data_IF_376870530876
#
_entry.id   IF_376870530876
#
_cell.length_a   1.000
_cell.length_b   1.000
_cell.length_c   1.000
_cell.angle_alpha   90.00
_cell.angle_beta   90.00
_cell.angle_gamma   90.00
#
_symmetry.space_group_name_H-M   'P 1'
#
loop_
_entity.id
_entity.type
_entity.pdbx_description
1 polymer ?
#
# COMPACT_ATOMS: atom_id res chain seq x y z
N UNK A 1 -2.83 37.88 3.45
CA UNK A 1 -1.82 37.24 2.63
C UNK A 1 -2.27 37.65 1.40
N UNK A 2 -0.78 37.52 0.60
CA UNK A 2 -0.86 38.27 -1.36
C UNK A 2 -1.01 36.95 -1.72
N UNK A 3 -1.59 36.54 -2.59
CA UNK A 3 -1.66 35.25 -3.35
C UNK A 3 -1.04 35.16 -4.56
N UNK A 4 0.30 34.77 -4.56
CA UNK A 4 1.17 34.88 -5.05
C UNK A 4 0.54 33.60 -6.47
N UNK A 5 0.81 34.24 -7.89
CA UNK A 5 0.15 33.07 -8.55
C UNK A 5 1.41 32.34 -8.93
N UNK A 6 1.03 31.16 -9.50
CA UNK A 6 2.15 30.28 -10.77
C UNK A 6 1.66 29.78 -12.00
N UNK A 7 2.47 30.22 -12.88
CA UNK A 7 2.86 29.74 -14.51
C UNK A 7 2.78 28.19 -14.39
N UNK A 8 2.13 27.61 -15.09
CA UNK A 8 2.30 26.24 -15.45
C UNK A 8 1.99 26.09 -16.66
N UNK A 9 3.02 25.20 -17.68
CA UNK A 9 2.65 25.13 -19.43
C UNK A 9 1.50 24.06 -19.19
N UNK A 10 0.84 24.01 -20.64
CA UNK A 10 -0.39 22.73 -20.91
C UNK A 10 0.38 21.60 -20.11
N UNK A 11 1.51 21.26 -20.58
CA UNK A 11 2.33 20.30 -20.56
C UNK A 11 2.59 19.89 -19.00
N UNK A 12 2.60 20.63 -18.38
CA UNK A 12 2.86 20.64 -16.89
C UNK A 12 1.43 20.57 -16.43
N UNK A 13 0.79 20.87 -16.30
CA UNK A 13 -0.89 20.94 -16.47
C UNK A 13 -1.70 19.28 -16.55
N UNK A 14 -1.10 19.24 -18.12
CA UNK A 14 -1.46 17.46 -17.90
C UNK A 14 -0.40 16.60 -17.70
N UNK A 15 0.44 16.55 -17.90
CA UNK A 15 1.17 15.86 -17.41
C UNK A 15 1.58 15.37 -15.68
N UNK A 16 1.57 16.56 -15.02
CA UNK A 16 1.60 16.59 -13.44
C UNK A 16 0.33 16.37 -12.72
N UNK A 17 0.18 18.43 -13.17
CA UNK A 17 -1.06 19.01 -11.88
C UNK A 17 -2.32 18.47 -12.11
N UNK A 18 -3.06 18.04 -13.34
CA UNK A 18 -4.07 17.64 -13.27
C UNK A 18 -4.57 16.01 -12.97
N UNK A 19 -3.31 14.80 -13.21
CA UNK A 19 -3.41 13.62 -12.78
C UNK A 19 -3.12 13.78 -10.97
N UNK A 20 -2.33 14.42 -10.62
CA UNK A 20 -2.24 14.55 -8.74
C UNK A 20 -3.42 14.94 -8.28
N UNK A 21 -4.13 16.08 -8.93
CA UNK A 21 -5.36 16.20 -8.17
C UNK A 21 -6.32 15.55 -8.17
N UNK A 22 -6.47 14.64 -9.37
CA UNK A 22 -7.31 13.88 -9.58
C UNK A 22 -7.16 12.45 -8.48
N UNK A 23 -5.72 12.03 -8.43
CA UNK A 23 -5.30 11.05 -6.99
C UNK A 23 -5.76 11.66 -5.89
N UNK A 24 -5.30 12.76 -5.29
CA UNK A 24 -5.94 13.23 -4.20
C UNK A 24 -7.71 13.25 -3.97
N UNK A 25 -8.45 13.69 -4.82
CA UNK A 25 -9.71 13.96 -4.81
C UNK A 25 -10.02 12.12 -4.68
N UNK A 26 -9.84 11.39 -5.31
CA UNK A 26 -10.06 9.91 -5.67
C UNK A 26 -9.79 9.40 -3.75
N UNK A 27 -8.88 9.56 -3.64
CA UNK A 27 -8.29 9.01 -2.30
C UNK A 27 -9.09 9.83 -1.06
N UNK A 28 -9.72 11.40 -1.49
CA UNK A 28 -10.70 11.37 -0.30
C UNK A 28 -11.85 10.53 -0.18
N UNK A 29 -12.16 10.48 -1.81
CA UNK A 29 -13.34 9.91 -1.41
C UNK A 29 -13.59 8.17 -0.78
N UNK A 30 -12.17 7.98 -0.84
CA UNK A 30 -11.84 6.15 -0.89
C UNK A 30 -12.17 6.08 0.81
N UNK A 31 -11.10 7.42 1.40
CA UNK A 31 -11.14 7.23 3.00
C UNK A 31 -12.51 7.50 3.61
N UNK A 32 -13.08 7.88 3.08
CA UNK A 32 -14.60 8.66 3.60
C UNK A 32 -15.91 7.46 3.74
N UNK A 33 -15.23 6.61 2.61
CA UNK A 33 -16.30 5.39 2.16
C UNK A 33 -15.44 4.28 3.77
N UNK A 34 -14.00 3.96 4.08
CA UNK A 34 -13.96 3.32 4.58
C UNK A 34 -14.16 3.86 5.80
N UNK A 35 -14.09 4.93 6.39
CA UNK A 35 -14.08 5.61 7.53
C UNK A 35 -16.07 4.61 8.25
N UNK A 36 -16.48 5.09 7.33
CA UNK A 36 -18.35 4.49 7.72
C UNK A 36 -17.83 3.02 7.90
N UNK A 37 -16.85 2.04 6.96
CA UNK A 37 -17.03 0.89 7.95
C UNK A 37 -15.77 0.20 8.77
N UNK A 38 -14.93 1.01 8.95
CA UNK A 38 -14.25 0.21 10.11
C UNK A 38 -14.84 0.82 11.87
N UNK A 39 -15.83 1.57 11.59
CA UNK A 39 -16.97 1.86 13.01
C UNK A 39 -17.39 0.36 13.22
N UNK A 40 -17.31 -0.49 12.28
CA UNK A 40 -18.23 -1.58 12.49
C UNK A 40 -16.82 -2.93 12.77
N UNK A 41 -15.86 -2.76 13.16
CA UNK A 41 -14.71 -3.74 12.89
C UNK A 41 -13.92 -3.99 14.31
N UNK A 42 -14.51 -3.17 15.51
CA UNK A 42 -13.12 -2.60 16.49
C UNK A 42 -13.54 -3.75 17.54
N UNK A 43 -12.95 -4.98 17.67
CA UNK A 43 -12.05 -5.79 18.27
C UNK A 43 -11.14 -6.90 18.41
N UNK A 44 -10.08 -6.53 18.25
CA UNK A 44 -9.02 -7.92 18.38
C UNK A 44 -7.80 -7.43 18.97
N UNK A 45 -8.18 -7.80 20.25
CA UNK A 45 -6.89 -7.62 21.35
C UNK A 45 -5.27 -8.10 20.70
N UNK A 46 -4.92 -7.22 21.30
CA UNK A 46 -2.93 -6.73 20.96
C UNK A 46 -2.06 -8.04 21.33
N UNK A 47 -2.80 -9.49 21.89
CA UNK A 47 -1.93 -10.27 22.24
C UNK A 47 -2.16 -11.63 21.11
N UNK A 48 -3.22 -11.53 20.34
CA UNK A 48 -3.80 -12.56 19.04
C UNK A 48 -2.80 -12.12 17.92
N UNK A 49 -1.95 -10.79 17.96
CA UNK A 49 -1.68 -10.29 16.59
C UNK A 49 -0.18 -10.67 16.53
N UNK A 50 0.78 -11.19 17.66
CA UNK A 50 2.41 -11.49 17.48
C UNK A 50 2.32 -13.16 17.26
N UNK A 51 0.82 -13.80 17.85
CA UNK A 51 1.00 -15.05 17.00
C UNK A 51 0.31 -15.71 15.69
N UNK A 52 -0.47 -14.56 15.17
CA UNK A 52 -0.56 -14.29 13.81
C UNK A 52 0.52 -14.34 12.60
N UNK A 53 1.25 -14.00 13.31
CA UNK A 53 2.67 -13.51 12.75
C UNK A 53 3.74 -14.39 12.29
N UNK A 54 3.52 -15.58 13.25
CA UNK A 54 4.33 -16.55 13.06
C UNK A 54 4.05 -17.78 11.99
N UNK A 55 5.41 -18.37 11.90
CA UNK A 55 4.86 -19.51 10.92
C UNK A 55 4.34 -20.51 11.80
N UNK A 56 3.16 -21.18 11.41
CA UNK A 56 2.33 -22.02 12.05
C UNK A 56 3.30 -23.46 11.95
N UNK A 57 4.40 -23.65 11.72
CA UNK A 57 5.45 -25.09 11.57
C UNK A 57 6.19 -24.40 12.26
N UNK A 58 7.30 -24.05 12.20
CA UNK A 58 8.55 -23.83 12.87
C UNK A 58 8.63 -22.44 13.96
N UNK A 59 7.48 -21.72 13.92
CA UNK A 59 7.01 -20.82 15.31
C UNK A 59 8.45 -19.55 15.35
N UNK A 60 9.17 -18.99 14.06
CA UNK A 60 9.24 -18.46 14.14
C UNK A 60 8.98 -17.03 13.18
N UNK A 61 9.13 -15.96 13.58
CA UNK A 61 8.70 -14.81 12.93
C UNK A 61 9.63 -14.13 11.46
N UNK A 62 9.24 -15.65 10.07
CA UNK A 62 9.74 -15.54 8.90
C UNK A 62 8.62 -14.89 7.74
N UNK A 63 9.51 -14.40 6.88
CA UNK A 63 7.74 -13.93 5.98
C UNK A 63 7.10 -15.04 5.49
N UNK A 64 5.67 -15.05 5.29
CA UNK A 64 4.88 -16.20 5.24
C UNK A 64 4.25 -16.02 4.04
N UNK A 65 4.49 -17.26 2.77
CA UNK A 65 4.14 -17.46 1.74
C UNK A 65 2.29 -18.31 2.03
N UNK A 66 1.64 -17.79 0.84
CA UNK A 66 0.45 -18.17 0.80
C UNK A 66 0.19 -19.24 -0.12
N UNK A 67 -0.04 -20.56 -0.05
CA UNK A 67 -0.63 -21.82 -1.03
C UNK A 67 -1.70 -21.16 -1.92
N UNK A 68 -1.72 -21.40 -3.31
CA UNK A 68 -2.81 -20.83 -4.44
C UNK A 68 -4.18 -21.68 -4.18
N UNK A 69 -3.61 -22.86 -4.15
CA UNK A 69 -4.53 -23.80 -4.20
C UNK A 69 -5.54 -23.90 -2.70
N UNK A 70 -5.04 -23.97 -1.71
CA UNK A 70 -5.81 -23.76 -0.70
C UNK A 70 -5.85 -22.32 0.67
N UNK A 71 -5.31 -21.48 0.27
CA UNK A 71 -5.11 -19.94 1.09
C UNK A 71 -4.39 -20.65 2.14
N UNK A 72 -3.49 -21.70 2.49
CA UNK A 72 -3.10 -21.86 3.72
C UNK A 72 -1.76 -21.17 3.75
N UNK A 73 -1.08 -20.81 4.77
CA UNK A 73 0.40 -19.82 4.90
C UNK A 73 1.48 -21.03 5.67
N UNK A 74 2.73 -20.59 5.59
CA UNK A 74 4.14 -21.28 6.12
C UNK A 74 5.16 -20.00 5.42
N UNK A 75 5.97 -20.36 5.71
CA UNK A 75 7.35 -19.62 5.75
C UNK A 75 8.02 -20.70 4.56
N UNK A 76 8.95 -19.80 3.75
CA UNK A 76 9.22 -20.56 2.51
C UNK A 76 10.08 -21.59 2.76
N UNK A 77 11.00 -21.50 4.10
CA UNK A 77 11.90 -22.71 4.53
C UNK A 77 11.37 -23.84 4.74
N UNK A 78 9.72 -23.94 5.63
CA UNK A 78 9.25 -24.95 6.61
C UNK A 78 8.27 -25.34 4.70
N UNK A 79 8.09 -24.51 3.96
CA UNK A 79 7.87 -25.02 2.52
C UNK A 79 8.53 -26.17 2.06
N UNK A 80 9.49 -25.27 1.56
CA UNK A 80 10.75 -26.39 0.90
C UNK A 80 10.89 -27.70 1.86
N UNK A 81 11.09 -27.65 3.10
CA UNK A 81 11.40 -28.73 3.93
C UNK A 81 10.45 -29.78 3.60
N UNK A 82 9.12 -29.42 3.52
CA UNK A 82 8.11 -30.11 3.64
C UNK A 82 6.98 -30.36 2.35
N UNK A 83 7.71 -30.09 1.10
CA UNK A 83 7.77 -30.51 -0.18
C UNK A 83 8.43 -31.66 -0.65
N UNK A 84 9.61 -31.66 0.26
CA UNK A 84 10.72 -32.86 0.02
C UNK A 84 10.08 -34.48 0.70
N UNK A 85 9.22 -33.95 1.66
CA UNK A 85 8.86 -35.12 2.20
C UNK A 85 7.27 -35.41 1.65
N UNK A 86 6.45 -34.49 1.83
CA UNK A 86 5.08 -34.77 1.05
C UNK A 86 4.84 -33.71 -0.11
N UNK A 87 4.12 -34.09 -0.90
CA UNK A 87 3.34 -33.45 -2.08
C UNK A 87 1.82 -32.98 -1.59
N UNK A 88 1.29 -33.03 -0.59
CA UNK A 88 0.60 -32.34 -0.05
C UNK A 88 0.63 -31.45 1.02
N UNK A 89 -0.48 -30.30 1.11
CA UNK A 89 -0.58 -29.41 2.28
C UNK A 89 -0.20 -29.60 3.67
N UNK A 90 0.62 -29.14 4.35
CA UNK A 90 0.73 -29.53 5.69
C UNK A 90 -0.41 -29.61 6.93
N UNK A 91 -1.56 -28.69 6.41
CA UNK A 91 -2.56 -28.26 6.90
C UNK A 91 -3.80 -28.81 6.40
N UNK A 92 -4.04 -28.95 5.53
CA UNK A 92 -5.44 -29.75 4.99
C UNK A 92 -5.16 -30.93 4.11
N UNK A 93 -3.97 -31.24 3.94
CA UNK A 93 -3.58 -31.65 2.89
C UNK A 93 -3.94 -31.57 1.75
N UNK A 94 -4.42 -30.57 0.99
CA UNK A 94 -4.51 -30.66 -0.49
C UNK A 94 -3.69 -30.75 -1.03
N UNK A 95 -3.13 -30.74 -2.57
CA UNK A 95 -2.19 -31.63 -3.08
C UNK A 95 -1.06 -30.59 -4.03
N UNK A 96 -0.42 -30.62 -3.39
CA UNK A 96 0.88 -29.70 -4.20
C UNK A 96 1.92 -29.71 -5.24
N UNK A 97 1.82 -30.85 -5.96
CA UNK A 97 2.27 -31.37 -7.43
C UNK A 97 2.53 -30.64 -8.27
N UNK A 98 1.41 -29.33 -8.57
CA UNK A 98 1.47 -28.34 -9.25
C UNK A 98 2.18 -27.29 -8.94
N UNK A 99 2.26 -26.86 -7.67
CA UNK A 99 2.37 -25.62 -7.36
C UNK A 99 4.31 -25.69 -6.67
N UNK A 100 4.94 -24.72 -7.54
CA UNK A 100 5.69 -24.44 -7.02
C UNK A 100 6.21 -23.69 -5.96
N UNK A 101 7.62 -23.09 -5.54
CA UNK A 101 8.33 -21.84 -5.43
C UNK A 101 8.08 -20.68 -5.52
N UNK A 102 8.09 -20.51 -7.07
CA UNK A 102 7.51 -19.33 -7.73
C UNK A 102 5.96 -19.19 -7.75
N UNK A 103 5.25 -20.28 -7.37
CA UNK A 103 3.56 -19.94 -7.66
C UNK A 103 3.25 -19.43 -6.33
N UNK A 104 3.91 -19.27 -5.18
CA UNK A 104 3.92 -18.81 -4.07
C UNK A 104 3.14 -17.73 -3.66
N UNK A 105 2.60 -17.15 -2.98
CA UNK A 105 2.16 -15.75 -2.42
C UNK A 105 2.80 -15.07 -1.90
N UNK A 106 3.18 -13.77 -1.24
CA UNK A 106 3.91 -13.42 -0.43
C UNK A 106 2.29 -12.76 0.65
N UNK A 107 2.61 -13.25 1.68
CA UNK A 107 1.45 -13.03 2.60
C UNK A 107 2.00 -11.45 3.12
N UNK A 108 1.19 -10.51 2.68
CA UNK A 108 1.59 -8.88 3.38
C UNK A 108 0.30 -8.49 4.64
N UNK A 109 1.49 -8.90 5.92
CA UNK A 109 0.64 -8.18 6.82
C UNK A 109 0.12 -6.55 7.01
N UNK A 110 -1.47 -6.66 7.51
CA UNK A 110 -1.66 -5.40 7.71
C UNK A 110 -0.75 -4.21 7.89
N UNK A 111 0.42 -4.41 8.37
CA UNK A 111 0.82 -3.48 9.07
C UNK A 111 2.30 -3.22 8.08
N UNK A 112 2.81 -4.02 7.06
CA UNK A 112 3.02 -3.54 5.51
C UNK A 112 2.67 -2.51 4.58
N UNK A 113 0.94 -3.04 4.80
CA UNK A 113 0.16 -1.72 3.97
C UNK A 113 0.28 -0.42 4.12
N UNK A 114 1.00 0.57 3.57
CA UNK A 114 1.37 2.06 3.61
C UNK A 114 -0.35 2.34 3.86
N UNK A 115 -0.81 3.15 4.73
CA UNK A 115 -1.95 3.30 5.17
C UNK A 115 -2.13 4.71 3.87
N UNK A 116 -3.74 4.54 3.39
CA UNK A 116 -4.20 5.48 2.33
C UNK A 116 -4.05 7.23 2.55
N UNK A 117 -4.04 7.31 4.29
CA UNK A 117 -4.03 9.09 4.68
C UNK A 117 -2.38 9.12 4.66
N UNK A 118 -1.63 8.14 4.92
CA UNK A 118 -0.15 8.46 4.94
C UNK A 118 0.36 8.70 3.46
N UNK A 119 -0.14 7.78 1.94
CA UNK A 119 -0.10 7.46 0.66
C UNK A 119 -0.91 9.05 0.40
N UNK A 120 -2.04 9.53 0.79
CA UNK A 120 -2.39 11.08 0.73
C UNK A 120 -1.54 11.85 1.01
N UNK A 121 -1.52 12.15 2.16
CA UNK A 121 -0.43 13.03 2.87
C UNK A 121 1.20 13.47 1.79
N UNK A 122 1.41 12.06 1.56
CA UNK A 122 2.92 12.58 0.88
C UNK A 122 2.52 12.86 -0.47
N UNK A 123 1.55 12.46 -0.89
CA UNK A 123 0.82 12.67 -2.63
C UNK A 123 0.69 14.35 -2.94
N UNK A 124 -0.24 14.95 -1.91
CA UNK A 124 -0.07 16.40 -1.48
C UNK A 124 0.95 17.01 -1.08
N UNK A 125 2.36 16.60 -0.59
CA UNK A 125 3.57 17.21 -0.44
C UNK A 125 4.09 17.14 -1.48
N UNK A 126 4.05 16.38 -2.49
CA UNK A 126 4.38 16.30 -3.57
C UNK A 126 4.18 17.66 -4.70
N UNK A 127 2.75 17.25 -4.87
CA UNK A 127 1.86 18.46 -5.55
C UNK A 127 2.25 19.64 -5.43
N UNK A 128 2.34 20.13 -3.67
CA UNK A 128 2.84 21.39 -3.08
C UNK A 128 4.20 21.91 -3.95
N UNK A 129 5.10 20.58 -3.63
CA UNK A 129 6.26 20.95 -3.49
C UNK A 129 6.89 21.14 -5.34
N UNK A 130 6.01 20.69 -5.86
CA UNK A 130 6.22 20.84 -7.58
C UNK A 130 5.76 22.28 -7.75
N UNK A 131 3.97 22.50 -7.52
CA UNK A 131 3.65 23.78 -7.52
C UNK A 131 4.68 25.38 -7.24
N UNK A 132 5.11 24.68 -5.95
CA UNK A 132 6.12 25.72 -5.30
C UNK A 132 7.50 25.71 -6.10
N UNK A 133 7.92 25.18 -7.57
CA UNK A 133 9.03 25.37 -8.54
C UNK A 133 8.11 25.89 -9.82
N UNK A 134 7.50 26.05 -9.78
CA UNK A 134 6.59 26.66 -11.18
C UNK A 134 6.90 28.46 -10.88
N UNK A 135 6.99 28.66 -11.93
CA UNK A 135 7.53 30.29 -12.42
C UNK A 135 6.51 30.90 -11.78
N UNK A 136 7.07 32.30 -10.41
CA UNK A 136 6.43 33.02 -10.15
C UNK A 136 5.51 33.68 -10.96
N UNK A 137 4.53 34.71 -11.22
CA UNK A 137 3.59 35.50 -11.96
C UNK A 137 3.97 36.83 -10.74
N UNK A 138 4.92 37.61 -11.28
CA UNK A 138 5.45 38.78 -10.64
C UNK A 138 4.10 39.57 -11.18
N UNK A 139 3.31 40.77 -10.45
CA UNK A 139 2.46 41.70 -11.24
C UNK A 139 3.53 42.85 -11.79
N UNK A 140 3.47 43.15 -13.14
CA UNK A 140 3.54 44.36 -13.57
C UNK A 140 3.55 45.86 -13.38
N UNK A 141 3.55 46.08 -11.93
CA UNK A 141 2.96 47.69 -11.61
C UNK A 141 4.43 47.89 -11.02
N UNK A 142 5.48 47.68 -11.37
CA UNK A 142 6.86 48.20 -11.04
C UNK A 142 7.69 48.89 -12.28
N UNK A 143 7.38 49.06 -13.49
CA UNK A 143 7.95 50.10 -14.55
C UNK A 143 6.52 51.07 -15.30
N UNK A 144 5.72 51.33 -14.53
CA UNK A 144 5.17 52.88 -14.44
C UNK A 144 5.71 53.94 -13.23
N UNK A 145 6.95 54.03 -13.58
CA UNK A 145 7.13 55.85 -13.13
C UNK A 145 8.63 55.73 -13.49
#
# INVERSE_FOLDING_TARGET
>A
MSVYERRASLKEFYGVIFPSLLQLQKGITELEDRKQMEVCTREKSGIDVEREDECGICMEMNPKFVLPDCNHSMCLKCFRDWRERSQSCPFCRDSLKRTNSGDLWIFTDSSEIVDLPSILRENCRRLFMYIDKLPLIVPDHLYSM
#
